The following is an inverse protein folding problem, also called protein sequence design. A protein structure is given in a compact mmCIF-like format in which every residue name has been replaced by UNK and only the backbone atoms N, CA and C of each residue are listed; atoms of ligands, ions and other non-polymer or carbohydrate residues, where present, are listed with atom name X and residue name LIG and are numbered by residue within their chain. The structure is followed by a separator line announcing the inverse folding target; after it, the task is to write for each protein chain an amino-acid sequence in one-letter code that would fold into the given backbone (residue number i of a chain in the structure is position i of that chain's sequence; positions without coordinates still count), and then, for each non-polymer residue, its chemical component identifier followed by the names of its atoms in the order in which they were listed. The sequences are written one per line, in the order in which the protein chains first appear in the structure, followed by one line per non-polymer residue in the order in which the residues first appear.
data_IF_424687471207
#
_entry.id   IF_424687471207
#
_cell.length_a   1.000
_cell.length_b   1.000
_cell.length_c   1.000
_cell.angle_alpha   90.00
_cell.angle_beta   90.00
_cell.angle_gamma   90.00
#
_symmetry.space_group_name_H-M   'P 1'
#
loop_
_entity.id
_entity.type
_entity.pdbx_description
1 polymer ?
#
# COMPACT_ATOMS: atom_id res chain seq x y z
N UNK A 1 7.57 -24.32 -7.33
CA UNK A 1 7.46 -23.78 -8.56
C UNK A 1 6.10 -22.91 -8.97
N UNK A 2 6.54 -21.81 -9.35
CA UNK A 2 5.74 -20.99 -9.09
C UNK A 2 4.70 -20.73 -10.72
N UNK A 3 3.51 -20.71 -11.08
CA UNK A 3 2.91 -21.32 -12.13
C UNK A 3 1.94 -19.65 -12.28
N UNK A 4 2.82 -18.70 -13.59
CA UNK A 4 2.15 -18.19 -13.78
C UNK A 4 1.25 -17.99 -15.06
N UNK A 5 -0.04 -17.48 -15.04
CA UNK A 5 -1.17 -17.58 -16.01
C UNK A 5 -1.02 -16.48 -16.46
N UNK A 6 -0.46 -16.32 -17.94
CA UNK A 6 -0.86 -15.14 -18.65
C UNK A 6 -1.65 -15.51 -19.60
N UNK A 7 -2.80 -14.82 -19.74
CA UNK A 7 -3.76 -14.66 -21.01
C UNK A 7 -3.51 -13.87 -22.82
N UNK A 8 -2.56 -14.56 -23.32
CA UNK A 8 -2.26 -13.59 -24.51
C UNK A 8 -3.68 -13.68 -25.25
N UNK A 9 -4.15 -12.49 -25.92
CA UNK A 9 -5.21 -12.57 -26.47
C UNK A 9 -4.35 -12.56 -28.14
N UNK A 10 -4.41 -13.01 -28.98
CA UNK A 10 -4.15 -13.32 -30.41
C UNK A 10 -5.10 -12.61 -31.58
N UNK A 11 -4.43 -11.43 -32.15
CA UNK A 11 -5.24 -10.52 -33.51
C UNK A 11 -4.07 -10.30 -34.45
N UNK A 12 -3.53 -10.88 -35.45
CA UNK A 12 -3.61 -11.13 -36.88
C UNK A 12 -3.33 -9.02 -37.42
N UNK A 13 -2.11 -9.52 -37.92
CA UNK A 13 -1.54 -8.93 -39.40
C UNK A 13 -2.38 -7.99 -39.62
N UNK A 14 -1.57 -6.78 -40.22
CA UNK A 14 -1.59 -5.62 -41.50
C UNK A 14 -0.25 -5.02 -41.53
N UNK A 15 0.48 -5.72 -42.42
CA UNK A 15 1.60 -4.78 -43.16
C UNK A 15 1.22 -3.29 -43.33
N UNK A 16 1.90 -2.31 -43.16
CA UNK A 16 1.95 -1.25 -43.97
C UNK A 16 3.48 -0.24 -43.79
N UNK A 17 3.74 -0.15 -45.18
CA UNK A 17 5.25 0.36 -45.57
C UNK A 17 6.07 1.74 -44.94
N UNK A 18 6.83 1.73 -44.82
CA UNK A 18 8.23 2.96 -44.21
C UNK A 18 8.04 4.27 -45.08
N UNK A 19 7.69 5.25 -44.35
CA UNK A 19 7.99 6.44 -44.59
C UNK A 19 8.62 7.40 -43.15
N UNK A 20 9.79 7.56 -43.40
CA UNK A 20 10.84 8.31 -42.03
C UNK A 20 9.92 9.97 -42.30
N UNK A 21 9.70 10.34 -41.28
CA UNK A 21 9.92 12.34 -40.67
C UNK A 21 11.17 11.72 -39.81
N UNK A 22 11.90 12.93 -40.38
CA UNK A 22 12.99 13.78 -39.86
C UNK A 22 12.75 14.22 -37.76
N UNK A 23 13.36 13.70 -37.34
CA UNK A 23 13.56 13.66 -35.68
C UNK A 23 13.57 15.42 -35.44
N UNK A 24 12.25 16.13 -34.93
CA UNK A 24 12.10 16.85 -34.37
C UNK A 24 11.53 16.70 -32.74
N UNK A 25 12.69 16.72 -31.92
CA UNK A 25 12.32 16.35 -30.29
C UNK A 25 11.88 17.40 -29.85
N UNK A 26 10.30 17.14 -29.57
CA UNK A 26 9.79 17.61 -28.89
C UNK A 26 10.02 17.28 -27.35
N UNK A 27 10.70 17.94 -26.40
CA UNK A 27 10.48 17.96 -25.05
C UNK A 27 9.76 18.15 -24.83
N UNK A 28 8.44 17.64 -24.39
CA UNK A 28 7.35 17.69 -23.60
C UNK A 28 8.04 17.89 -22.05
N UNK A 29 8.64 18.69 -21.74
CA UNK A 29 8.90 18.67 -20.29
C UNK A 29 7.26 18.26 -19.45
N UNK A 30 7.35 17.44 -18.82
CA UNK A 30 6.72 16.70 -17.71
C UNK A 30 6.99 16.94 -16.63
N UNK A 31 6.14 18.22 -15.83
CA UNK A 31 6.17 18.71 -14.87
C UNK A 31 6.18 17.64 -14.02
N UNK A 32 6.68 16.99 -13.29
CA UNK A 32 6.44 16.39 -12.31
C UNK A 32 6.03 17.16 -10.85
N UNK A 33 4.71 16.89 -10.66
CA UNK A 33 4.27 17.35 -9.83
C UNK A 33 4.86 16.98 -8.45
N UNK A 34 5.20 17.19 -7.29
CA UNK A 34 5.99 16.71 -6.23
C UNK A 34 4.83 15.77 -5.55
N UNK A 35 4.05 14.87 -5.46
CA UNK A 35 2.94 14.26 -4.92
C UNK A 35 3.14 14.46 -3.50
N UNK A 36 3.29 15.47 -2.83
CA UNK A 36 2.74 15.31 -1.27
C UNK A 36 1.44 14.58 -1.31
N UNK A 37 1.82 13.27 -0.65
CA UNK A 37 0.76 12.61 -0.47
C UNK A 37 -0.33 13.70 0.61
N UNK A 38 -1.24 13.62 0.09
CA UNK A 38 -2.58 14.84 0.50
C UNK A 38 -2.92 13.99 1.95
N UNK A 39 -3.34 14.47 2.49
CA UNK A 39 -4.06 13.90 4.34
C UNK A 39 -5.21 13.45 3.41
N UNK A 40 -5.89 12.12 4.36
CA UNK A 40 -7.15 11.86 4.02
C UNK A 40 -7.78 13.10 4.83
N UNK A 41 -8.80 13.84 3.96
CA UNK A 41 -9.36 15.09 4.49
C UNK A 41 -11.07 15.11 5.07
N UNK A 42 -11.40 13.82 4.31
CA UNK A 42 -13.23 13.83 4.38
C UNK A 42 -13.50 12.66 5.38
N UNK A 43 -14.33 12.84 6.17
CA UNK A 43 -15.30 11.61 6.98
C UNK A 43 -13.91 10.91 8.05
N UNK A 44 -12.82 11.86 8.28
CA UNK A 44 -12.10 11.40 9.42
C UNK A 44 -13.15 12.24 10.49
N UNK A 45 -13.08 10.70 11.37
CA UNK A 45 -13.55 11.23 12.77
C UNK A 45 -12.26 12.07 14.10
N UNK A 46 -11.38 11.15 13.78
CA UNK A 46 -10.07 11.42 14.48
C UNK A 46 -8.97 11.26 14.08
N UNK A 47 -8.30 12.04 13.91
CA UNK A 47 -6.31 11.72 14.17
C UNK A 47 -5.68 11.70 14.87
N UNK A 48 -4.89 10.60 14.48
CA UNK A 48 -4.58 9.84 15.93
C UNK A 48 -2.66 9.89 15.84
N UNK A 49 -1.77 10.83 16.52
CA UNK A 49 -0.85 10.90 16.46
C UNK A 49 0.39 10.06 16.59
N UNK A 50 1.25 9.67 15.88
CA UNK A 50 2.05 8.63 15.97
C UNK A 50 2.73 8.75 17.26
N UNK A 51 3.44 7.48 18.22
CA UNK A 51 4.16 8.15 19.27
C UNK A 51 5.57 8.80 19.05
N UNK A 52 5.81 9.86 19.91
CA UNK A 52 7.14 10.16 20.22
C UNK A 52 8.15 9.86 20.81
N UNK A 53 8.13 8.85 21.66
CA UNK A 53 8.53 8.23 22.58
C UNK A 53 9.51 7.38 22.34
N UNK A 54 9.16 7.15 21.07
CA UNK A 54 9.50 5.44 20.07
C UNK A 54 11.15 6.18 19.21
N UNK A 55 11.62 5.32 19.45
CA UNK A 55 13.18 5.77 17.98
C UNK A 55 13.85 4.95 17.59
N UNK A 56 13.04 3.98 17.96
CA UNK A 56 13.49 2.49 17.46
C UNK A 56 12.47 0.97 17.53
N UNK A 57 12.66 0.06 17.17
CA UNK A 57 11.75 -0.77 16.84
C UNK A 57 11.51 -1.35 18.24
N UNK A 58 10.26 -1.26 18.86
CA UNK A 58 9.90 -1.13 20.53
C UNK A 58 9.62 -3.24 20.52
N UNK A 59 9.39 -3.62 19.33
CA UNK A 59 8.48 -5.08 19.85
C UNK A 59 9.36 -5.88 20.13
N UNK A 60 8.89 -7.44 20.86
CA UNK A 60 9.92 -8.38 21.05
C UNK A 60 8.80 -8.97 20.45
N UNK A 61 10.04 -11.03 19.83
CA UNK A 61 9.19 -11.47 19.47
C UNK A 61 7.77 -12.23 19.51
N UNK A 62 7.45 -11.96 21.42
CA UNK A 62 6.49 -12.50 21.94
C UNK A 62 5.32 -11.34 21.89
N UNK A 63 5.67 -10.17 21.14
CA UNK A 63 4.35 -9.91 20.82
C UNK A 63 3.75 -10.19 19.87
N UNK A 64 4.58 -10.49 19.03
CA UNK A 64 4.04 -11.06 17.67
C UNK A 64 3.93 -12.28 17.49
N UNK A 65 3.94 -12.88 18.22
CA UNK A 65 3.22 -14.05 18.59
C UNK A 65 1.27 -14.65 18.70
N UNK A 66 1.16 -15.62 18.45
CA UNK A 66 -0.16 -16.21 18.52
C UNK A 66 -0.66 -16.88 18.94
N UNK A 67 -1.98 -17.20 19.43
CA UNK A 67 -2.28 -18.25 20.26
C UNK A 67 -2.85 -19.21 19.35
N UNK A 68 -3.37 -19.19 18.42
CA UNK A 68 -3.18 -20.34 17.12
C UNK A 68 -1.82 -20.01 15.79
N UNK A 69 -0.60 -21.04 16.55
CA UNK A 69 0.75 -20.57 15.42
C UNK A 69 0.51 -21.93 14.64
N UNK A 70 -0.67 -22.89 14.13
CA UNK A 70 -1.45 -23.33 13.23
C UNK A 70 -0.40 -22.97 11.43
N UNK A 71 0.10 -23.40 10.82
CA UNK A 71 0.32 -23.26 9.65
C UNK A 71 -0.16 -22.40 8.91
N UNK A 72 -0.51 -20.93 8.29
CA UNK A 72 -1.47 -20.46 7.91
C UNK A 72 -1.89 -20.85 6.67
N UNK A 73 -0.94 -21.43 5.92
CA UNK A 73 -1.65 -22.28 4.36
C UNK A 73 -2.62 -23.85 5.02
N UNK A 74 -2.58 -23.95 6.14
CA UNK A 74 -3.90 -24.85 6.86
C UNK A 74 -4.98 -23.89 7.15
N UNK A 75 -4.87 -23.20 7.75
CA UNK A 75 -5.76 -21.94 8.81
C UNK A 75 -6.80 -21.23 7.13
N UNK A 76 -6.46 -21.01 6.09
CA UNK A 76 -6.79 -20.43 5.13
C UNK A 76 -6.87 -21.02 4.09
N UNK A 77 -6.32 -22.46 4.36
CA UNK A 77 -7.06 -23.61 3.26
C UNK A 77 -8.47 -23.94 2.42
N UNK A 78 -9.90 -23.71 3.10
CA UNK A 78 -10.86 -23.60 2.76
C UNK A 78 -11.19 -22.16 2.65
N UNK A 79 -11.52 -21.71 1.32
CA UNK A 79 -12.07 -20.29 1.12
C UNK A 79 -13.30 -19.81 2.00
N UNK A 80 -13.38 -18.44 2.03
CA UNK A 80 -14.41 -17.57 2.88
C UNK A 80 -14.54 -16.27 1.94
N UNK A 81 -16.16 -16.65 1.34
CA UNK A 81 -16.83 -15.38 0.61
C UNK A 81 -17.30 -15.04 1.25
N UNK A 82 -16.95 -14.14 2.24
CA UNK A 82 -17.71 -13.80 3.47
C UNK A 82 -16.89 -11.55 3.55
N UNK A 83 -17.42 -10.69 4.05
CA UNK A 83 -17.32 -9.83 4.12
C UNK A 83 -17.19 -9.57 5.75
N UNK A 84 -15.74 -9.34 6.22
CA UNK A 84 -15.31 -9.28 7.52
C UNK A 84 -15.65 -8.05 8.00
N UNK A 85 -16.40 -7.04 7.41
CA UNK A 85 -16.53 -5.75 7.63
C UNK A 85 -17.82 -5.38 7.32
N UNK A 86 -18.91 -4.78 8.45
CA UNK A 86 -19.99 -4.13 8.06
C UNK A 86 -20.36 -3.23 6.15
N UNK A 87 -21.34 -3.20 5.66
CA UNK A 87 -21.58 -2.19 4.46
C UNK A 87 -21.01 -0.82 4.57
N UNK A 88 -21.10 -0.26 5.94
CA UNK A 88 -20.65 1.42 6.31
C UNK A 88 -19.40 1.11 6.22
N UNK A 89 -19.23 0.06 6.92
CA UNK A 89 -16.93 0.27 7.19
C UNK A 89 -16.74 0.22 5.78
N UNK A 90 -17.14 -1.08 4.68
CA UNK A 90 -16.94 -0.96 3.42
C UNK A 90 -16.87 0.38 2.92
N UNK A 91 -18.34 1.15 2.80
CA UNK A 91 -18.17 2.36 2.10
C UNK A 91 -17.07 3.73 2.53
N UNK A 92 -17.15 3.50 4.02
CA UNK A 92 -15.79 4.60 4.23
C UNK A 92 -14.47 4.31 4.15
N UNK A 93 -14.22 2.50 3.94
CA UNK A 93 -13.21 2.40 2.96
C UNK A 93 -12.79 2.75 1.70
N UNK A 94 -14.08 2.54 0.98
CA UNK A 94 -13.90 2.94 -0.18
C UNK A 94 -13.74 4.77 -0.49
N UNK A 95 -14.33 5.17 0.45
CA UNK A 95 -14.13 6.38 0.22
C UNK A 95 -12.56 7.15 0.79
N UNK A 96 -11.78 6.47 1.82
CA UNK A 96 -10.61 6.37 1.55
C UNK A 96 -9.91 5.96 0.61
N UNK A 97 -10.10 5.35 0.04
CA UNK A 97 -9.65 4.94 -1.61
C UNK A 97 -9.53 5.42 -2.39
N UNK A 98 -10.98 6.37 -2.39
CA UNK A 98 -11.30 7.57 -3.50
C UNK A 98 -10.55 8.62 -3.20
N UNK A 99 -9.92 8.67 -2.39
CA UNK A 99 -9.53 9.93 -2.03
C UNK A 99 -7.82 10.14 -2.19
N UNK A 100 -7.23 8.72 -2.28
CA UNK A 100 -5.64 8.38 -2.36
C UNK A 100 -5.25 8.13 -3.57
N UNK A 101 -6.19 7.56 -4.19
CA UNK A 101 -5.87 6.88 -5.77
C UNK A 101 -5.92 7.68 -6.70
N UNK A 102 -5.33 7.83 -7.50
CA UNK A 102 -5.16 7.93 -8.89
C UNK A 102 -5.47 7.36 -10.56
N UNK A 103 -6.24 7.78 -11.38
CA UNK A 103 -5.97 7.28 -12.47
C UNK A 103 -5.03 6.84 -13.15
N UNK A 104 -4.71 5.29 -13.48
CA UNK A 104 -4.05 4.54 -13.84
C UNK A 104 -2.42 3.97 -12.51
N UNK A 105 -3.19 4.44 -11.00
CA UNK A 105 -2.08 3.91 -10.54
C UNK A 105 -2.20 2.43 -10.62
N UNK A 106 -1.03 1.71 -10.16
CA UNK A 106 -0.37 0.52 -10.20
C UNK A 106 -0.60 -0.03 -8.91
N UNK A 107 -1.38 -0.96 -8.69
CA UNK A 107 -1.84 -1.05 -7.05
C UNK A 107 -1.13 -2.35 -6.67
N UNK A 108 -0.47 -3.12 -5.77
CA UNK A 108 -0.57 -4.06 -5.07
C UNK A 108 -1.63 -4.30 -3.50
N UNK A 109 -2.24 -5.19 -3.45
CA UNK A 109 -2.98 -5.37 -2.66
C UNK A 109 -2.77 -6.99 -1.72
N UNK A 110 -2.31 -6.46 -0.77
CA UNK A 110 -1.45 -7.37 0.20
C UNK A 110 -2.27 -8.10 1.64
N UNK A 111 -2.30 -9.58 1.26
CA UNK A 111 -3.39 -10.11 2.54
C UNK A 111 -4.62 -9.98 1.69
N UNK A 112 -4.35 -10.03 0.15
CA UNK A 112 -5.79 -9.87 -0.70
C UNK A 112 -6.71 -11.30 -0.80
N UNK A 113 -7.59 -11.37 -0.64
CA UNK A 113 -8.70 -12.24 -0.90
C UNK A 113 -9.88 -11.78 -2.02
N UNK A 114 -11.27 -12.44 -1.65
CA UNK A 114 -12.61 -12.27 -2.48
C UNK A 114 -12.84 -11.06 -3.44
N UNK A 115 -12.27 -9.95 -2.43
CA UNK A 115 -12.88 -8.33 -2.44
C UNK A 115 -12.14 -7.44 -1.83
N UNK A 116 -11.42 -6.61 -2.93
CA UNK A 116 -10.57 -5.63 -2.45
C UNK A 116 -11.34 -4.01 -1.61
N UNK A 117 -12.84 -3.78 -1.77
CA UNK A 117 -13.34 -2.88 -1.43
C UNK A 117 -12.90 -1.49 -2.30
N UNK A 118 -12.30 -1.33 -3.35
CA UNK A 118 -11.88 0.10 -4.38
C UNK A 118 -13.40 0.47 -4.92
N UNK A 119 -13.15 1.54 -4.72
CA UNK A 119 -14.31 2.10 -5.47
C UNK A 119 -14.33 2.29 -7.26
N UNK A 120 -15.74 2.70 -7.40
CA UNK A 120 -15.38 2.35 -9.03
C UNK A 120 -14.62 3.30 -9.71
N UNK A 121 -14.30 4.48 -9.14
CA UNK A 121 -13.55 5.54 -10.20
C UNK A 121 -12.34 6.15 -8.95
N UNK A 122 -10.68 6.10 -9.42
CA UNK A 122 -11.00 6.74 -10.86
C UNK A 122 -10.56 4.53 -11.35
N UNK A 123 -10.41 4.90 -12.28
CA UNK A 123 -9.62 4.01 -13.20
C UNK A 123 -8.07 3.94 -13.36
N UNK A 124 -8.29 2.78 -12.29
CA UNK A 124 -7.26 2.09 -12.09
C UNK A 124 -6.10 0.67 -12.91
N UNK A 125 -4.77 1.39 -13.18
CA UNK A 125 -3.68 0.35 -13.88
C UNK A 125 -4.04 -0.92 -13.80
N UNK A 126 -2.32 -1.58 -13.47
CA UNK A 126 -2.69 -3.10 -12.90
C UNK A 126 -2.46 -3.72 -11.35
N UNK A 127 -3.66 -4.05 -10.94
CA UNK A 127 -4.31 -4.67 -9.80
C UNK A 127 -3.94 -5.76 -8.94
N UNK A 128 -2.33 -6.11 -8.64
CA UNK A 128 -2.24 -7.28 -8.11
C UNK A 128 -2.46 -7.51 -6.75
N UNK A 129 -3.08 -8.67 -7.18
CA UNK A 129 -3.42 -9.36 -5.51
C UNK A 129 -2.50 -10.17 -5.01
N UNK A 130 -2.35 -9.96 -3.48
CA UNK A 130 -1.20 -11.09 -3.16
C UNK A 130 -1.60 -11.73 -1.85
N UNK A 131 -2.18 -12.64 -1.75
CA UNK A 131 -3.08 -13.57 -0.60
C UNK A 131 -2.64 -14.61 -0.38
N UNK A 132 -3.19 -16.11 0.61
CA UNK A 132 -3.33 -17.30 0.44
C UNK A 132 -4.30 -17.96 0.05
N UNK A 133 -5.43 -17.51 -0.22
CA UNK A 133 -6.61 -19.00 -1.05
C UNK A 133 -6.28 -18.13 -2.48
N UNK A 134 -6.24 -19.10 -3.36
CA UNK A 134 -6.44 -19.39 -4.65
C UNK A 134 -7.66 -18.88 -5.33
N UNK A 135 -8.61 -19.60 -4.32
CA UNK A 135 -10.33 -19.61 -5.04
C UNK A 135 -10.52 -17.92 -4.65
N UNK A 136 -10.45 -17.46 -3.64
CA UNK A 136 -10.80 -16.30 -3.33
C UNK A 136 -9.98 -15.18 -4.64
N UNK A 137 -8.65 -15.64 -4.53
CA UNK A 137 -8.39 -14.69 -5.00
C UNK A 137 -8.49 -14.58 -7.13
N UNK A 138 -8.92 -15.69 -6.98
CA UNK A 138 -9.38 -16.05 -8.86
C UNK A 138 -10.77 -15.34 -8.89
N UNK A 139 -11.93 -14.78 -7.74
CA UNK A 139 -12.91 -14.83 -7.56
C UNK A 139 -13.17 -13.11 -7.76
N UNK A 140 -12.06 -12.30 -7.38
CA UNK A 140 -11.33 -11.25 -6.83
C UNK A 140 -11.74 -10.09 -8.54
N UNK A 141 -12.92 -9.63 -8.39
CA UNK A 141 -12.69 -8.96 -10.10
C UNK A 141 -12.12 -7.56 -10.23
N UNK A 142 -11.67 -6.89 -9.01
CA UNK A 142 -10.79 -6.42 -9.15
C UNK A 142 -9.52 -6.13 -9.56
N UNK A 143 -8.91 -7.46 -9.35
CA UNK A 143 -7.22 -7.90 -9.96
C UNK A 143 -7.58 -7.93 -10.90
N UNK A 144 -6.32 -7.72 -11.63
CA UNK A 144 -5.45 -7.95 -12.98
C UNK A 144 -5.03 -9.40 -13.34
N UNK A 145 -4.10 -9.69 -11.59
CA UNK A 145 -3.57 -11.10 -11.59
C UNK A 145 -3.73 -10.89 -10.37
N UNK A 146 -2.69 -12.32 -10.15
CA UNK A 146 -2.67 -12.54 -8.27
C UNK A 146 -1.30 -13.56 -7.95
N UNK A 147 -1.35 -13.57 -6.75
CA UNK A 147 -0.42 -14.52 -6.20
C UNK A 147 -0.05 -15.26 -5.50
N UNK A 148 -0.40 -16.77 -4.97
CA UNK A 148 -0.78 -17.25 -3.57
C UNK A 148 0.65 -17.42 -3.17
N UNK A 149 0.78 -16.73 -1.68
CA UNK A 149 2.19 -16.29 -0.88
C UNK A 149 1.50 -15.81 0.39
N UNK A 150 2.23 -17.07 1.35
CA UNK A 150 2.38 -17.02 2.83
C UNK A 150 3.26 -15.33 3.10
N UNK A 151 2.92 -14.86 3.75
CA UNK A 151 3.91 -13.45 4.17
C UNK A 151 4.21 -13.92 5.38
N UNK A 152 3.53 -14.52 6.08
CA UNK A 152 4.43 -14.87 7.85
C UNK A 152 5.79 -15.98 7.86
N UNK A 153 5.26 -16.86 6.40
CA UNK A 153 6.75 -17.72 6.18
C UNK A 153 7.52 -16.98 5.87
N UNK A 154 7.41 -16.04 4.32
CA UNK A 154 8.28 -15.78 3.79
C UNK A 154 7.80 -14.42 3.18
N UNK A 155 8.34 -13.31 4.13
CA UNK A 155 8.03 -12.14 3.71
C UNK A 155 8.46 -11.30 2.29
N UNK A 156 9.23 -11.63 1.86
CA UNK A 156 9.58 -10.77 0.86
C UNK A 156 8.78 -11.14 -0.89
N UNK A 157 8.57 -9.91 -1.26
CA UNK A 157 7.63 -9.88 -1.79
C UNK A 157 8.61 -9.85 -3.30
N UNK A 158 7.59 -10.59 -4.33
CA UNK A 158 8.25 -11.30 -5.67
C UNK A 158 7.64 -10.01 -6.52
N UNK A 159 8.46 -9.00 -6.34
CA UNK A 159 8.28 -7.68 -7.43
C UNK A 159 9.37 -6.89 -7.16
N UNK A 160 9.98 -6.50 -8.46
CA UNK A 160 11.15 -5.38 -8.37
C UNK A 160 10.51 -4.05 -7.78
N UNK A 161 11.70 -3.32 -6.97
CA UNK A 161 11.83 -2.27 -6.61
C UNK A 161 11.19 -1.13 -7.19
N UNK A 162 10.26 -0.28 -7.13
CA UNK A 162 9.43 1.12 -7.09
C UNK A 162 8.54 0.31 -8.24
N UNK A 163 7.86 -0.59 -8.43
CA UNK A 163 6.92 -0.78 -9.24
C UNK A 163 5.24 -0.66 -8.95
N UNK A 164 4.75 0.05 -7.52
CA UNK A 164 3.69 0.13 -7.80
C UNK A 164 3.69 1.78 -6.97
N UNK A 165 2.14 2.12 -7.36
CA UNK A 165 2.11 3.91 -6.78
C UNK A 165 1.47 3.76 -5.23
N UNK A 166 0.87 2.15 -5.55
CA UNK A 166 -0.08 2.25 -4.25
C UNK A 166 -0.09 0.48 -3.37
N UNK A 167 0.44 0.48 -2.39
CA UNK A 167 0.56 -0.33 -1.77
C UNK A 167 -0.65 -0.87 -0.54
N UNK A 168 -1.91 -1.78 -0.54
CA UNK A 168 -2.90 -1.31 0.52
C UNK A 168 -2.86 -2.75 1.28
N UNK A 169 -3.37 -2.73 2.19
CA UNK A 169 -4.07 -4.14 3.33
C UNK A 169 -4.82 -3.95 4.43
N UNK A 170 -5.81 -4.26 3.35
CA UNK A 170 -7.50 -4.27 4.14
C UNK A 170 -7.71 -5.54 5.20
N UNK A 171 -7.96 -5.24 6.09
CA UNK A 171 -8.43 -5.93 7.73
C UNK A 171 -7.60 -7.25 8.14
N UNK A 172 -6.13 -6.90 7.26
CA UNK A 172 -5.30 -8.21 7.49
C UNK A 172 -4.09 -7.95 8.45
N UNK A 173 -3.71 -6.34 8.87
CA UNK A 173 -2.59 -6.21 8.91
C UNK A 173 -2.32 -6.61 10.55
N UNK A 174 -3.24 -6.79 11.06
CA UNK A 174 -2.72 -7.69 12.84
C UNK A 174 -2.89 -8.91 12.49
N UNK A 175 -2.47 -9.42 11.61
CA UNK A 175 -2.42 -11.21 11.40
C UNK A 175 -0.83 -11.31 10.87
N UNK A 176 -0.02 -10.19 10.89
CA UNK A 176 1.52 -10.19 10.41
C UNK A 176 2.05 -10.63 11.56
N UNK A 177 2.97 -11.96 11.48
CA UNK A 177 4.21 -12.30 12.76
C UNK A 177 5.16 -11.66 12.36
N UNK A 178 5.67 -11.20 10.74
CA UNK A 178 6.89 -10.08 10.91
C UNK A 178 6.58 -9.20 10.05
N UNK A 179 5.70 -7.75 10.64
CA UNK A 179 5.66 -6.37 10.00
C UNK A 179 6.49 -5.52 10.16
N UNK A 180 7.89 -6.11 10.94
CA UNK A 180 8.99 -5.57 10.47
C UNK A 180 9.42 -5.60 8.86
N UNK A 181 9.69 -6.73 8.28
CA UNK A 181 10.04 -6.98 7.32
C UNK A 181 9.16 -6.74 6.31
N UNK A 182 7.93 -6.94 6.42
CA UNK A 182 6.41 -6.94 5.35
C UNK A 182 6.80 -5.25 4.88
N UNK A 183 6.74 -4.55 6.01
CA UNK A 183 6.87 -3.07 5.63
C UNK A 183 8.02 -2.71 4.92
N UNK A 184 8.78 -3.06 4.80
CA UNK A 184 10.46 -2.84 4.49
C UNK A 184 9.80 -3.35 3.17
N UNK A 185 9.91 -4.49 2.62
CA UNK A 185 9.32 -4.99 1.37
C UNK A 185 8.36 -3.98 0.50
N UNK A 186 7.28 -3.84 0.93
CA UNK A 186 6.01 -2.73 0.98
C UNK A 186 7.27 -1.42 0.74
N UNK A 187 7.77 -0.83 1.61
CA UNK A 187 8.87 0.32 1.37
C UNK A 187 9.69 0.09 -0.39
N UNK A 188 10.25 -1.22 -0.53
CA UNK A 188 10.70 -1.26 -1.48
C UNK A 188 9.97 -1.33 -3.00
N UNK A 189 8.96 -1.76 -3.21
CA UNK A 189 8.53 -2.29 -3.69
C UNK A 189 7.93 -0.92 -4.35
N UNK A 190 7.27 -0.17 -3.28
CA UNK A 190 6.54 1.43 -4.00
C UNK A 190 8.02 2.36 -4.20
N UNK A 191 7.21 3.07 -5.40
CA UNK A 191 7.69 4.22 -6.03
C UNK A 191 7.90 4.72 -5.42
N UNK A 192 9.08 5.90 -5.70
CA UNK A 192 9.10 7.56 -4.80
C UNK A 192 7.58 8.03 -5.13
N UNK A 193 7.07 8.55 -4.17
CA UNK A 193 5.78 9.23 -3.83
C UNK A 193 5.03 8.43 -3.83
N UNK A 194 5.27 6.69 -3.83
CA UNK A 194 4.31 5.76 -3.70
C UNK A 194 3.65 6.08 -2.51
N UNK A 195 2.70 5.55 -2.18
CA UNK A 195 1.67 5.49 -0.77
C UNK A 195 1.43 4.05 -0.12
N UNK A 196 1.55 4.22 0.80
CA UNK A 196 1.37 2.38 1.06
C UNK A 196 -0.01 2.37 2.61
N UNK A 197 -1.06 2.11 2.39
CA UNK A 197 -2.25 2.14 3.35
C UNK A 197 -2.97 0.67 3.79
N UNK A 198 -2.40 1.18 5.57
CA UNK A 198 -3.31 -0.23 6.04
C UNK A 198 -4.42 0.17 6.91
N UNK A 199 -5.84 -1.04 6.77
CA UNK A 199 -7.01 -0.44 6.97
C UNK A 199 -7.64 -1.80 7.54
N UNK A 200 -8.26 -1.57 8.87
CA UNK A 200 -8.99 -2.61 10.07
C UNK A 200 -9.96 -1.92 10.82
N UNK A 201 -11.11 -3.15 10.95
CA UNK A 201 -11.55 -2.74 12.02
C UNK A 201 -11.65 -3.66 13.48
N UNK A 202 -12.92 -3.49 14.46
CA UNK A 202 -12.35 -4.03 15.65
C UNK A 202 -13.01 -5.49 15.57
N UNK A 203 -12.84 -6.00 14.12
CA UNK A 203 -13.44 -7.59 13.90
C UNK A 203 -11.70 -8.23 13.40
N UNK A 204 -11.68 -9.56 14.10
CA UNK A 204 -10.92 -10.15 13.96
C UNK A 204 -11.01 -11.77 14.30
N UNK A 205 -9.88 -12.57 14.23
CA UNK A 205 -10.04 -13.68 14.66
C UNK A 205 -9.19 -13.97 15.86
N UNK A 206 -9.56 -13.89 16.76
CA UNK A 206 -8.62 -13.44 18.12
C UNK A 206 -7.53 -14.60 18.70
N UNK A 207 -7.72 -16.28 18.15
CA UNK A 207 -6.59 -16.49 18.27
C UNK A 207 -5.57 -16.46 17.01
N UNK A 208 -5.96 -15.80 15.83
CA UNK A 208 -4.77 -15.21 14.61
C UNK A 208 -3.86 -14.18 14.80
N UNK A 209 -4.71 -13.13 15.04
CA UNK A 209 -4.10 -11.66 15.35
C UNK A 209 -2.59 -12.10 16.39
N UNK A 210 -2.02 -11.08 15.75
CA UNK A 210 -0.70 -11.14 16.96
C UNK A 210 -1.06 -10.68 18.56
N UNK A 211 0.07 -11.02 19.72
CA UNK A 211 -0.37 -11.08 20.96
C UNK A 211 -0.58 -9.67 21.53
N UNK A 212 0.08 -9.00 21.35
CA UNK A 212 0.44 -7.29 21.22
C UNK A 212 -1.00 -6.57 20.98
N UNK A 213 -2.03 -6.81 19.76
CA UNK A 213 -3.35 -6.73 19.69
C UNK A 213 -4.54 -6.93 20.59
N UNK A 214 -4.50 -8.08 21.21
CA UNK A 214 -5.13 -8.45 22.00
C UNK A 214 -4.83 -7.91 23.70
N UNK A 215 -3.88 -7.41 23.67
CA UNK A 215 -3.80 -6.52 25.11
C UNK A 215 -3.50 -4.75 25.12
N UNK A 216 -4.19 -4.20 23.88
CA UNK A 216 -4.17 -2.93 23.95
C UNK A 216 -4.81 -2.15 23.51
N UNK A 217 -5.60 -0.94 23.64
CA UNK A 217 -6.61 0.04 22.85
C UNK A 217 -6.31 -0.24 21.56
N UNK A 218 -7.73 0.66 20.77
CA UNK A 218 -7.86 0.57 19.38
C UNK A 218 -7.04 1.45 19.06
N UNK A 219 -6.83 2.78 19.95
CA UNK A 219 -6.03 4.08 19.39
C UNK A 219 -4.50 3.40 19.71
N UNK A 220 -3.89 2.60 20.85
CA UNK A 220 -3.02 2.14 20.57
C UNK A 220 -2.62 1.05 19.31
N UNK A 221 -3.53 0.21 19.26
CA UNK A 221 -3.59 -0.45 17.87
C UNK A 221 -3.18 0.52 16.27
N UNK A 222 -3.35 1.46 16.15
CA UNK A 222 -3.43 2.95 15.40
C UNK A 222 -1.47 3.19 15.52
N UNK A 223 -1.56 3.19 16.89
CA UNK A 223 -0.10 3.78 17.20
C UNK A 223 1.10 2.28 16.90
N UNK A 224 0.78 1.31 17.03
CA UNK A 224 1.73 0.29 16.46
C UNK A 224 1.65 0.48 15.03
N UNK A 225 0.59 0.59 14.16
CA UNK A 225 0.80 -0.06 12.99
C UNK A 225 1.64 1.37 12.54
N UNK A 226 1.34 2.76 12.95
CA UNK A 226 2.25 3.96 12.52
C UNK A 226 3.91 3.58 12.91
N UNK A 227 3.74 2.59 13.89
CA UNK A 227 5.39 2.51 14.68
C UNK A 227 6.37 1.52 13.47
N UNK A 228 5.11 0.44 13.32
CA UNK A 228 6.14 -0.31 11.98
C UNK A 228 6.17 0.63 10.46
N UNK A 229 5.14 1.92 10.46
CA UNK A 229 5.79 2.38 9.33
C UNK A 229 7.46 2.96 9.58
N UNK A 230 7.07 3.86 10.92
CA UNK A 230 8.11 4.49 11.50
C UNK A 230 9.67 3.98 11.87
N UNK A 231 9.66 2.46 12.19
CA UNK A 231 10.46 2.02 12.54
C UNK A 231 11.16 0.36 12.05
N UNK A 232 10.50 -0.05 11.18
CA UNK A 232 10.74 -1.20 9.77
C UNK A 232 12.09 -1.10 9.25
N UNK A 233 13.08 -0.44 9.56
CA UNK A 233 13.81 0.29 8.64
C UNK A 233 14.20 0.33 7.30
N UNK A 234 12.99 0.96 6.91
CA UNK A 234 12.63 1.74 5.52
C UNK A 234 12.69 3.55 6.08
N UNK A 235 11.92 4.51 5.05
CA UNK A 235 12.44 5.80 5.71
C UNK A 235 11.04 6.37 5.01
N UNK A 236 9.78 5.93 5.37
CA UNK A 236 8.49 6.02 5.43
C UNK A 236 8.34 7.78 6.15
N UNK A 237 7.31 8.25 5.20
CA UNK A 237 7.13 9.77 5.64
C UNK A 237 5.68 9.72 5.43
N UNK A 238 5.62 11.23 5.92
CA UNK A 238 4.03 11.60 5.98
C UNK A 238 2.89 10.05 6.70
N UNK A 239 3.66 9.76 7.89
CA UNK A 239 2.94 8.41 8.33
C UNK A 239 1.40 9.17 9.40
N UNK A 240 0.49 8.85 9.26
CA UNK A 240 -0.75 9.33 9.49
C UNK A 240 -1.51 8.17 9.76
N UNK A 241 -2.23 8.41 11.31
CA UNK A 241 -3.57 7.52 11.35
C UNK A 241 -4.83 8.05 12.08
N UNK A 242 -5.74 7.42 11.77
CA UNK A 242 -7.27 8.03 11.55
C UNK A 242 -7.96 6.72 11.76
N UNK A 243 -9.22 7.24 12.64
CA UNK A 243 -10.12 6.64 12.93
C UNK A 243 -11.61 7.57 12.02
N UNK A 244 -11.80 6.52 11.21
CA UNK A 244 -12.88 7.23 10.00
C UNK A 244 -14.35 7.37 10.62
N UNK A 245 -15.29 8.04 10.49
CA UNK A 245 -16.56 8.36 10.63
C UNK A 245 -17.22 6.71 10.31
N UNK A 246 -17.74 6.28 11.19
CA UNK A 246 -18.77 5.06 9.59
C UNK A 246 -20.20 4.90 10.82
N UNK A 247 -21.20 4.63 10.29
CA UNK A 247 -22.27 4.51 10.44
C UNK A 247 -23.17 3.49 11.74
N UNK A 248 -22.20 2.41 10.53
CA UNK A 248 -21.94 0.79 11.20
C UNK A 248 -21.68 0.69 12.45
N UNK A 249 -21.69 -0.82 12.53
CA UNK A 249 -21.20 -0.86 13.98
C UNK A 249 -19.89 -1.42 13.80
N UNK A 250 -19.33 -1.41 12.83
CA UNK A 250 -17.79 -1.70 12.54
C UNK A 250 -17.21 -0.42 12.34
N UNK A 251 -15.85 -0.34 13.41
CA UNK A 251 -15.10 0.83 12.98
C UNK A 251 -14.52 0.92 12.23
N UNK A 252 -13.54 1.98 11.39
CA UNK A 252 -12.02 1.92 10.44
C UNK A 252 -11.45 2.95 10.87
N UNK A 253 -10.18 2.05 11.23
CA UNK A 253 -8.75 2.86 11.17
C UNK A 253 -8.00 2.57 10.31
N UNK A 254 -6.92 4.17 9.80
CA UNK A 254 -6.66 3.74 8.30
C UNK A 254 -5.14 4.48 9.13
N UNK A 255 -4.11 3.97 8.60
CA UNK A 255 -2.92 4.23 8.68
C UNK A 255 -2.43 4.45 7.44
N UNK A 256 -1.80 5.64 7.08
CA UNK A 256 -0.97 6.21 5.68
C UNK A 256 0.35 6.48 5.56
N UNK A 257 0.90 5.69 5.01
CA UNK A 257 2.34 6.14 4.92
C UNK A 257 3.01 6.23 3.56
N UNK A 258 4.37 7.06 3.26
CA UNK A 258 4.40 7.73 2.03
C UNK A 258 6.05 7.22 1.71
N UNK A 259 6.54 7.10 0.44
CA UNK A 259 7.61 6.49 -0.03
C UNK A 259 8.30 8.50 -0.32
N UNK A 260 8.88 8.79 0.19
CA UNK A 260 9.41 10.07 -0.28
C UNK A 260 9.74 10.18 -1.59
N UNK A 261 9.18 11.00 -2.46
CA UNK A 261 10.05 11.95 -4.09
C UNK A 261 11.17 11.77 -3.82
N UNK A 262 11.56 11.40 -4.99
CA UNK A 262 13.05 11.90 -5.39
C UNK A 262 13.03 13.07 -5.41
N UNK A 263 14.23 14.04 -4.76
CA UNK A 263 14.43 15.47 -4.91
C UNK A 263 14.95 15.47 -6.24
N UNK A 264 13.64 16.21 -7.13
CA UNK A 264 14.71 16.96 -8.37
C UNK A 264 15.51 17.82 -8.33
N UNK A 265 17.06 17.85 -8.19
CA UNK A 265 18.17 18.57 -8.08
C UNK A 265 17.93 19.63 -8.54
N UNK A 266 17.11 20.81 -7.65
CA UNK A 266 16.88 22.13 -8.14
C UNK A 266 17.97 22.44 -8.77
N UNK A 267 18.26 22.95 -9.99
CA UNK A 267 18.99 23.64 -10.85
C UNK A 267 19.48 24.78 -9.73
N UNK A 268 21.01 24.76 -9.68
CA UNK A 268 22.05 25.63 -9.17
C UNK A 268 21.80 26.89 -9.91
N UNK A 269 21.52 27.84 -9.50
CA UNK A 269 21.47 29.52 -9.43
C UNK A 269 22.75 29.44 -10.50
N UNK A 270 23.02 29.73 -11.73
CA UNK A 270 24.04 30.30 -12.39
C UNK A 270 24.56 31.17 -11.49
N UNK A 271 25.82 31.30 -10.72
CA UNK A 271 26.47 32.14 -10.43
C UNK A 271 26.89 33.00 -11.44
N UNK A 272 25.72 34.32 -11.76
CA UNK A 272 26.28 35.58 -12.43
C UNK A 272 27.77 35.73 -11.99
N UNK A 273 29.04 35.92 -12.26
CA UNK A 273 29.93 36.43 -12.41
C UNK A 273 29.81 37.98 -12.93
N UNK A 274 29.79 39.04 -12.18
CA UNK A 274 29.74 40.75 -12.58
C UNK A 274 30.98 40.93 -12.77
N UNK A 275 31.48 40.79 -14.11
CA UNK A 275 33.08 41.70 -14.51
C UNK A 275 32.59 43.44 -14.29
N UNK A 276 33.40 43.43 -13.19
CA UNK A 276 33.69 44.99 -12.55
C UNK A 276 34.25 45.19 -13.63
N UNK A 277 33.75 45.66 -14.68
CA UNK A 277 34.72 46.92 -15.62
C UNK A 277 35.36 48.45 -14.74
N UNK A 278 36.53 48.40 -14.53
CA UNK A 278 37.73 49.43 -14.24
C UNK A 278 38.02 49.88 -15.36
N UNK A 279 37.02 51.09 -15.31
CA UNK A 279 37.26 52.68 -16.71
C UNK A 279 38.22 53.07 -15.43
N UNK A 280 39.19 53.65 -15.79
CA UNK A 280 40.30 54.74 -15.40
C UNK A 280 39.84 56.09 -16.07
#
# INVERSE_FOLDING_TARGET
RIRIHVYYNCSRHMLLRLLRPTAAALFLSRATMATTTTPIKYNVQRLISPPTDVTHWPFQDSDLTRQDETIDSQWYMQPRFVTHIDEDCIQALSNVYSQLFHENDTVLDVCSSWISHFPDGPSLGNVIGLGMNEQELAANKRLSSYIVKDLNSNPTLPFENDSFDKVVNAVSVDYLCKPKEVFNEMYRVLKPGGTAIMSWSNRMFPTKVVDIWLRVSEEDRVRIVQTYFLHCGANFTNVHGYQMNTLGRDPLYVVVGAKPSVATESENPAVVEVEESSSL
#
